data_IF_357533175943
#
_entry.id   IF_357533175943
#
_cell.length_a   1.000
_cell.length_b   1.000
_cell.length_c   1.000
_cell.angle_alpha   90.00
_cell.angle_beta   90.00
_cell.angle_gamma   90.00
#
_symmetry.space_group_name_H-M   'P 1'
#
loop_
_entity.id
_entity.type
_entity.pdbx_description
1 polymer ?
#
# COMPACT_ATOMS: atom_id res chain seq x y z
N UNK A 1 -16.36 15.16 1.77
CA UNK A 1 -15.91 14.46 2.78
C UNK A 1 -16.46 14.48 4.33
N UNK A 2 -15.71 13.40 5.61
CA UNK A 2 -16.24 13.57 6.63
C UNK A 2 -14.80 15.00 7.33
N UNK A 3 -13.97 14.87 6.65
CA UNK A 3 -12.49 15.84 7.38
C UNK A 3 -11.88 16.64 6.08
N UNK A 4 -11.54 17.75 6.38
CA UNK A 4 -10.51 18.40 5.18
C UNK A 4 -9.38 18.25 6.36
N UNK A 5 -7.89 17.81 5.52
CA UNK A 5 -6.33 18.09 5.73
C UNK A 5 -5.65 18.55 4.65
N UNK A 6 -5.19 19.76 4.83
CA UNK A 6 -4.27 19.95 4.37
C UNK A 6 -3.78 21.67 4.68
N UNK A 7 -2.84 22.45 4.23
CA UNK A 7 -2.41 23.98 3.80
C UNK A 7 -3.86 24.36 3.61
N UNK A 8 -4.07 24.02 2.29
CA UNK A 8 -5.10 24.09 1.48
C UNK A 8 -4.56 25.38 0.63
N UNK A 9 -3.40 25.41 0.35
CA UNK A 9 -2.84 26.51 -0.99
C UNK A 9 -2.98 26.61 -2.00
N UNK A 10 -3.14 25.23 -2.59
CA UNK A 10 -3.40 24.64 -3.99
C UNK A 10 -4.86 24.70 -4.46
N UNK A 11 -5.57 25.55 -3.50
CA UNK A 11 -7.26 25.31 -3.48
C UNK A 11 -7.69 26.64 -3.41
N UNK A 12 -9.10 27.37 -4.19
CA UNK A 12 -9.71 28.22 -3.71
C UNK A 12 -10.25 28.49 -2.56
N UNK A 13 -9.48 29.74 -1.86
CA UNK A 13 -10.08 29.98 -0.56
C UNK A 13 -11.50 30.12 -0.31
N UNK A 14 -12.39 30.19 -1.60
CA UNK A 14 -13.70 29.96 -1.21
C UNK A 14 -14.46 28.55 -1.34
N UNK A 15 -13.79 27.15 -1.36
CA UNK A 15 -14.02 25.90 -1.20
C UNK A 15 -13.93 25.48 0.24
N UNK A 16 -13.08 25.73 0.50
CA UNK A 16 -12.40 25.28 2.29
C UNK A 16 -13.67 26.17 2.73
N UNK A 17 -14.46 27.80 2.60
CA UNK A 17 -14.82 28.45 3.63
C UNK A 17 -16.44 27.88 3.55
N UNK A 18 -16.59 27.14 1.68
CA UNK A 18 -17.93 26.22 1.60
C UNK A 18 -17.96 25.10 2.41
N UNK A 19 -17.17 24.14 2.38
CA UNK A 19 -16.84 23.27 3.48
C UNK A 19 -17.10 22.81 4.55
N UNK A 20 -16.28 24.17 5.22
CA UNK A 20 -16.79 24.81 6.83
C UNK A 20 -18.29 25.12 6.92
N UNK A 21 -18.57 25.40 5.98
CA UNK A 21 -19.89 26.36 6.08
C UNK A 21 -21.15 24.48 6.17
N UNK A 22 -20.51 23.93 5.17
CA UNK A 22 -21.25 22.89 5.10
C UNK A 22 -21.42 21.85 6.74
N UNK A 23 -20.53 22.08 7.47
CA UNK A 23 -20.20 21.59 8.65
C UNK A 23 -19.27 20.39 8.53
N UNK A 24 -18.37 20.77 7.63
CA UNK A 24 -17.14 19.78 7.45
C UNK A 24 -16.15 19.93 8.36
N UNK A 25 -15.46 19.12 9.23
CA UNK A 25 -14.41 19.15 10.00
C UNK A 25 -12.96 19.37 8.85
N UNK A 26 -12.49 20.84 9.93
CA UNK A 26 -11.08 20.81 8.79
C UNK A 26 -10.12 21.08 9.59
N UNK A 27 -8.91 20.08 9.37
CA UNK A 27 -7.76 20.77 10.49
C UNK A 27 -6.79 21.10 9.08
N UNK A 28 -6.51 22.61 9.73
CA UNK A 28 -5.60 23.46 8.86
C UNK A 28 -4.10 22.70 9.44
N UNK A 29 -3.15 22.15 8.24
CA UNK A 29 -1.70 22.60 8.63
C UNK A 29 -0.83 23.49 8.35
N UNK A 30 0.09 23.96 8.94
CA UNK A 30 1.29 24.60 8.56
C UNK A 30 1.38 24.42 6.85
N UNK A 31 1.88 25.49 6.24
CA UNK A 31 2.56 25.43 5.18
C UNK A 31 4.00 24.88 5.14
N UNK A 32 4.77 25.19 6.24
CA UNK A 32 5.98 24.60 6.56
C UNK A 32 5.54 23.58 7.84
N UNK A 33 5.77 22.49 7.26
CA UNK A 33 5.95 21.13 8.00
C UNK A 33 6.71 20.02 7.77
N UNK A 34 7.05 18.70 7.89
CA UNK A 34 7.93 17.60 8.45
C UNK A 34 6.84 16.64 7.33
N UNK A 35 5.99 16.76 6.79
CA UNK A 35 5.02 15.85 6.53
C UNK A 35 4.03 16.51 5.54
N UNK A 36 3.76 15.06 4.75
CA UNK A 36 2.57 15.57 3.71
C UNK A 36 1.57 15.90 3.73
N UNK A 37 0.61 16.25 2.95
CA UNK A 37 -0.85 16.47 3.74
C UNK A 37 -1.46 15.22 3.40
N UNK A 38 -1.16 14.16 2.56
CA UNK A 38 -1.62 12.86 2.62
C UNK A 38 -1.31 11.96 3.58
N UNK A 39 -0.04 12.36 3.87
CA UNK A 39 0.35 11.51 5.39
C UNK A 39 -0.21 11.89 6.91
N UNK A 40 -0.50 13.10 6.50
CA UNK A 40 -1.27 14.18 7.44
C UNK A 40 -2.97 13.44 8.10
N UNK A 41 -3.50 13.02 6.74
CA UNK A 41 -4.83 12.21 6.75
C UNK A 41 -5.26 11.14 6.85
N UNK A 42 -3.57 10.34 6.22
CA UNK A 42 -3.82 8.77 6.71
C UNK A 42 -3.90 9.34 7.97
N UNK A 43 -2.99 9.49 8.69
CA UNK A 43 -2.75 9.32 10.12
C UNK A 43 -4.07 10.15 11.10
N UNK A 44 -5.05 11.05 10.48
CA UNK A 44 -5.97 11.48 11.55
C UNK A 44 -6.79 10.81 10.76
N UNK A 45 -6.81 10.13 9.49
CA UNK A 45 -7.92 9.12 9.64
C UNK A 45 -7.91 7.95 10.95
N UNK A 46 -6.24 7.46 10.81
CA UNK A 46 -6.30 6.23 12.12
C UNK A 46 -6.77 6.69 13.54
N UNK A 47 -6.05 7.63 13.59
CA UNK A 47 -6.56 8.79 14.80
C UNK A 47 -7.74 8.77 15.42
N UNK A 48 -9.01 9.11 14.33
CA UNK A 48 -10.14 8.73 14.54
C UNK A 48 -10.69 7.37 14.44
N UNK A 49 -10.58 6.38 14.54
CA UNK A 49 -10.53 4.59 14.74
C UNK A 49 -10.60 4.49 13.47
N UNK A 50 -10.42 4.76 11.93
CA UNK A 50 -10.06 3.97 10.88
C UNK A 50 -9.62 2.16 10.86
N UNK A 51 -9.96 1.11 10.95
CA UNK A 51 -9.44 0.43 10.74
C UNK A 51 -8.47 0.18 9.61
N UNK A 52 -8.53 0.79 8.13
CA UNK A 52 -7.83 0.81 7.01
C UNK A 52 -7.80 2.21 6.37
N UNK A 53 -6.71 2.30 5.13
CA UNK A 53 -6.34 3.89 4.60
C UNK A 53 -6.65 3.22 3.78
N UNK A 54 -7.29 3.94 2.69
CA UNK A 54 -7.50 3.67 1.32
C UNK A 54 -6.46 5.29 0.46
N UNK A 55 -5.67 4.74 -0.07
CA UNK A 55 -4.65 6.61 -0.83
C UNK A 55 -5.21 6.14 -2.47
N UNK A 56 -6.52 7.10 -2.37
CA UNK A 56 -7.11 7.46 -3.53
C UNK A 56 -6.21 8.81 -4.45
N UNK A 57 -5.83 9.15 -5.98
CA UNK A 57 -4.96 9.66 -6.28
C UNK A 57 -3.74 10.03 -6.25
N UNK A 58 -3.03 9.07 -5.59
CA UNK A 58 -1.89 9.18 -4.97
C UNK A 58 -0.71 8.37 -6.25
N UNK A 59 -0.97 8.33 -7.43
CA UNK A 59 -0.02 7.66 -7.98
C UNK A 59 -0.73 8.57 -9.70
N UNK A 60 0.42 8.70 -10.35
CA UNK A 60 -0.06 9.38 -11.79
C UNK A 60 0.34 10.59 -11.93
N UNK A 61 0.98 11.34 -10.96
CA UNK A 61 1.44 12.98 -10.32
C UNK A 61 3.02 13.03 -10.77
N UNK A 62 3.41 13.89 -9.85
CA UNK A 62 4.69 14.24 -9.78
C UNK A 62 5.40 13.02 -9.02
N UNK A 63 6.73 12.22 -9.38
CA UNK A 63 7.25 11.15 -8.76
C UNK A 63 7.70 11.10 -7.41
N UNK A 64 8.33 12.21 -7.24
CA UNK A 64 8.62 11.96 -5.69
C UNK A 64 7.40 12.07 -4.43
N UNK A 65 5.85 12.66 -5.10
CA UNK A 65 5.06 12.52 -4.42
C UNK A 65 4.62 11.53 -4.43
N UNK A 66 4.47 10.48 -5.47
CA UNK A 66 4.54 8.62 -5.57
C UNK A 66 5.09 8.17 -4.87
N UNK A 67 7.27 8.44 -4.64
CA UNK A 67 7.81 7.87 -3.60
C UNK A 67 7.45 8.04 -2.10
N UNK A 68 6.96 9.23 -2.53
CA UNK A 68 6.24 9.85 -0.60
C UNK A 68 4.91 8.72 -0.42
N UNK A 69 4.33 8.28 -0.84
CA UNK A 69 2.77 7.89 -0.74
C UNK A 69 3.23 6.25 -0.38
N UNK A 70 4.34 5.68 -1.05
CA UNK A 70 5.12 4.71 -0.76
C UNK A 70 5.82 4.47 0.92
N UNK A 71 6.20 5.66 1.14
CA UNK A 71 7.07 5.49 2.34
C UNK A 71 6.14 5.41 3.76
N UNK A 72 4.85 6.72 3.01
CA UNK A 72 3.43 6.66 4.13
C UNK A 72 2.58 5.13 3.88
N UNK A 73 2.77 4.15 2.96
CA UNK A 73 2.04 2.94 3.02
C UNK A 73 2.53 1.87 3.86
N UNK A 74 4.49 2.46 3.94
CA UNK A 74 5.79 1.63 4.69
C UNK A 74 5.27 1.96 6.08
N UNK A 75 5.36 3.16 6.10
CA UNK A 75 5.57 3.18 8.16
C UNK A 75 3.72 3.00 8.50
N UNK A 76 2.70 2.72 7.68
CA UNK A 76 1.45 2.23 8.14
C UNK A 76 1.56 0.50 8.09
N UNK A 77 2.17 0.16 7.62
CA UNK A 77 2.45 -1.53 7.79
C UNK A 77 3.06 -1.52 8.40
N UNK A 78 4.02 -1.11 8.61
CA UNK A 78 5.20 -1.19 10.08
C UNK A 78 4.42 -0.90 11.92
N UNK A 79 3.07 0.09 11.43
CA UNK A 79 2.57 -0.02 12.39
C UNK A 79 1.05 -0.64 12.86
N UNK A 80 0.91 -1.47 12.00
CA UNK A 80 0.13 -2.91 11.60
C UNK A 80 -1.10 -2.06 10.97
N UNK A 81 -1.18 -1.26 10.43
CA UNK A 81 -2.31 -0.56 9.90
C UNK A 81 -2.36 -1.40 8.66
N UNK A 82 -3.65 -1.87 8.04
CA UNK A 82 -4.39 -2.00 6.62
C UNK A 82 -3.84 -0.59 5.66
N UNK A 83 -3.15 -0.62 4.84
CA UNK A 83 -3.28 0.29 4.05
C UNK A 83 -2.51 -0.07 2.64
N UNK A 84 -3.80 0.58 1.87
CA UNK A 84 -3.31 0.87 0.13
C UNK A 84 -3.58 1.73 -0.77
N UNK A 85 -3.23 2.33 -1.75
CA UNK A 85 -3.12 3.11 -2.82
C UNK A 85 -4.11 2.23 -3.81
N UNK A 86 -4.95 3.02 -4.55
CA UNK A 86 -6.08 2.37 -5.34
C UNK A 86 -6.08 3.39 -6.57
N UNK A 87 -5.76 2.99 -7.65
CA UNK A 87 -6.14 3.78 -8.80
C UNK A 87 -7.20 2.35 -10.05
N UNK A 88 -7.71 3.10 -10.69
CA UNK A 88 -8.61 2.62 -12.29
C UNK A 88 -7.83 1.24 -12.47
N UNK A 89 -6.88 0.95 -11.87
CA UNK A 89 -5.78 0.27 -13.12
C UNK A 89 -5.15 -1.07 -12.05
N UNK A 90 -5.10 -0.72 -10.86
CA UNK A 90 -4.17 -1.17 -9.49
C UNK A 90 -4.50 -1.08 -8.33
N UNK A 91 -3.58 -1.70 -7.40
CA UNK A 91 -3.83 -1.81 -6.07
C UNK A 91 -2.78 -2.05 -5.76
N UNK A 92 -2.06 -1.75 -4.77
CA UNK A 92 -0.69 -1.83 -3.72
C UNK A 92 -1.22 -1.42 -2.24
N UNK A 93 0.45 -2.44 -1.98
CA UNK A 93 0.37 -2.38 -0.58
C UNK A 93 1.31 -2.67 -0.22
N UNK A 94 1.89 -2.72 0.99
CA UNK A 94 3.07 -2.99 2.06
C UNK A 94 3.24 -4.16 2.83
N UNK A 95 3.85 -5.29 2.42
CA UNK A 95 3.72 -6.29 3.39
C UNK A 95 4.79 -6.18 3.94
N UNK A 96 4.52 -6.48 5.29
CA UNK A 96 5.75 -6.38 6.60
C UNK A 96 5.64 -8.04 7.35
N UNK A 97 6.78 -8.55 7.35
CA UNK A 97 7.02 -9.65 7.46
C UNK A 97 7.19 -9.70 9.30
N UNK A 98 6.43 -10.68 9.51
CA UNK A 98 5.99 -12.01 9.07
C UNK A 98 4.49 -11.90 8.42
N UNK A 99 4.30 -12.44 7.30
CA UNK A 99 2.92 -12.62 7.02
C UNK A 99 2.34 -12.77 5.50
N UNK A 100 1.30 -13.39 5.43
CA UNK A 100 1.07 -14.15 4.36
C UNK A 100 -0.37 -13.83 3.93
N UNK A 101 -0.18 -13.72 2.21
CA UNK A 101 -1.63 -13.11 1.53
C UNK A 101 -2.41 -14.05 0.58
N UNK A 102 -3.17 -14.49 0.14
CA UNK A 102 -3.67 -14.82 -1.10
C UNK A 102 -3.85 -13.54 -1.82
N UNK A 103 -3.36 -13.66 -3.00
CA UNK A 103 -4.18 -12.98 -4.70
C UNK A 103 -5.46 -13.66 -4.68
N UNK A 104 -6.06 -12.06 -4.86
CA UNK A 104 -7.65 -12.33 -5.29
C UNK A 104 -8.02 -12.05 -6.73
N UNK A 105 -6.68 -12.28 -7.35
CA UNK A 105 -6.23 -11.83 -8.50
C UNK A 105 -6.49 -13.07 -9.87
N UNK A 106 -7.16 -12.34 -10.70
CA UNK A 106 -7.43 -13.73 -11.94
C UNK A 106 -5.89 -14.10 -12.36
N UNK A 107 -6.34 -15.42 -12.95
CA UNK A 107 -4.92 -15.79 -14.09
C UNK A 107 -4.80 -15.43 -15.27
N UNK A 108 -3.58 -14.88 -15.35
CA UNK A 108 -3.17 -13.67 -16.26
C UNK A 108 -2.69 -12.24 -15.64
N UNK A 109 -3.06 -12.07 -14.69
CA UNK A 109 -2.82 -10.53 -13.84
C UNK A 109 -1.44 -10.24 -13.16
N UNK A 110 -1.18 -8.98 -13.60
CA UNK A 110 0.79 -8.94 -13.73
C UNK A 110 0.56 -8.53 -12.35
N UNK A 111 1.56 -9.12 -11.10
CA UNK A 111 1.97 -8.76 -9.96
C UNK A 111 3.45 -8.48 -9.63
N UNK A 112 3.51 -7.35 -9.33
CA UNK A 112 5.21 -6.59 -8.78
C UNK A 112 5.47 -7.08 -7.59
N UNK A 113 6.31 -7.69 -7.05
CA UNK A 113 6.82 -7.69 -6.10
C UNK A 113 8.23 -7.06 -5.42
N UNK A 114 9.01 -5.96 -4.87
CA UNK A 114 9.90 -4.91 -4.57
C UNK A 114 10.02 -4.58 -3.18
N UNK A 115 11.70 -5.18 -2.57
CA UNK A 115 12.07 -5.25 -1.58
C UNK A 115 11.91 -3.79 -1.01
N UNK A 116 11.61 -3.59 -0.04
CA UNK A 116 11.55 -1.83 0.29
C UNK A 116 12.55 -1.60 1.86
N UNK A 117 12.96 -3.09 2.34
CA UNK A 117 14.77 -3.08 2.50
C UNK A 117 15.98 -3.61 1.87
N UNK A 118 16.70 -3.41 2.15
CA UNK A 118 18.10 -4.04 1.46
C UNK A 118 17.97 -5.30 0.61
N UNK A 119 17.14 -6.30 1.82
CA UNK A 119 16.64 -7.98 1.27
C UNK A 119 15.24 -7.88 1.88
N UNK A 120 14.87 -8.84 0.96
CA UNK A 120 13.15 -9.41 1.64
C UNK A 120 13.18 -11.29 1.28
N UNK A 121 13.01 -11.62 2.25
CA UNK A 121 12.38 -13.48 1.93
C UNK A 121 11.68 -13.61 1.61
N UNK A 122 10.63 -14.14 0.44
CA UNK A 122 9.71 -14.57 0.61
C UNK A 122 9.72 -16.19 -0.03
N UNK A 123 8.55 -16.18 -0.07
CA UNK A 123 7.74 -17.51 -0.72
C UNK A 123 6.63 -17.25 -1.84
N UNK A 124 6.89 -17.18 -3.48
CA UNK A 124 5.50 -17.00 -4.05
C UNK A 124 5.36 -18.36 -4.70
N UNK A 125 3.55 -18.99 -4.52
CA UNK A 125 3.12 -20.06 -5.00
C UNK A 125 2.23 -19.68 -6.09
N UNK A 126 1.77 -20.36 -7.30
CA UNK A 126 0.69 -20.16 -8.05
C UNK A 126 0.88 -18.98 -9.01
N UNK A 127 2.53 -18.46 -8.74
CA UNK A 127 3.03 -17.14 -9.94
C UNK A 127 3.46 -18.09 -11.20
N UNK A 128 3.64 -17.46 -11.96
CA UNK A 128 4.84 -17.83 -12.96
C UNK A 128 6.27 -17.63 -13.22
N UNK A 129 6.59 -17.04 -11.85
CA UNK A 129 7.75 -16.97 -11.24
C UNK A 129 7.77 -17.72 -9.88
N UNK A 130 8.00 -18.60 -9.54
CA UNK A 130 8.23 -19.17 -7.87
C UNK A 130 8.93 -19.09 -7.65
N UNK A 131 8.99 -18.76 -5.89
CA UNK A 131 10.27 -18.43 -5.29
C UNK A 131 9.78 -19.81 -3.97
N UNK A 132 11.05 -20.27 -3.72
CA UNK A 132 10.77 -21.12 -2.50
C UNK A 132 11.51 -19.92 -1.35
N UNK A 133 11.47 -19.36 -0.42
CA UNK A 133 12.38 -19.04 0.84
C UNK A 133 14.00 -18.24 -0.52
N UNK A 134 13.14 -17.61 -1.20
CA UNK A 134 13.78 -16.70 -2.43
C UNK A 134 13.95 -15.14 -1.53
N UNK A 135 15.41 -14.63 -2.21
CA UNK A 135 16.00 -13.18 -1.67
C UNK A 135 15.37 -12.45 -3.18
N UNK A 136 14.48 -11.42 -2.51
CA UNK A 136 14.45 -10.03 -3.05
C UNK A 136 15.09 -9.31 -2.54
N UNK A 137 16.30 -8.25 -3.47
CA UNK A 137 17.20 -7.37 -3.64
C UNK A 137 16.22 -6.22 -3.91
N UNK A 138 16.72 -5.30 -2.87
CA UNK A 138 16.05 -3.94 -3.27
C UNK A 138 16.83 -3.35 -4.74
N UNK A 139 18.15 -3.90 -4.66
CA UNK A 139 19.32 -3.28 -5.76
C UNK A 139 18.72 -4.48 -6.98
N UNK A 140 17.69 -5.18 -7.03
CA UNK A 140 17.24 -5.96 -8.55
C UNK A 140 15.94 -5.53 -8.55
N UNK A 141 15.69 -6.43 -10.03
CA UNK A 141 14.22 -6.36 -10.57
C UNK A 141 13.48 -7.42 -10.29
N UNK A 142 14.14 -8.51 -9.66
CA UNK A 142 13.51 -9.98 -9.41
C UNK A 142 12.77 -9.69 -8.54
N UNK A 143 11.37 -10.13 -9.10
CA UNK A 143 9.88 -9.91 -8.77
C UNK A 143 9.12 -8.71 -9.41
N UNK A 144 9.71 -8.22 -10.19
CA UNK A 144 8.94 -7.29 -11.05
C UNK A 144 8.27 -7.89 -12.36
N UNK A 145 6.70 -7.50 -12.65
CA UNK A 145 6.22 -8.37 -13.79
C UNK A 145 6.02 -9.50 -13.77
N UNK A 146 5.90 -9.82 -12.66
CA UNK A 146 5.30 -11.54 -12.41
C UNK A 146 3.78 -11.81 -12.72
N UNK A 147 3.23 -12.96 -12.75
CA UNK A 147 1.83 -13.24 -13.32
C UNK A 147 1.25 -14.60 -12.65
N UNK A 148 -0.30 -13.95 -12.20
CA UNK A 148 -0.59 -14.47 -11.52
C UNK A 148 -0.81 -15.78 -12.53
N UNK A 149 -0.25 -17.07 -11.86
CA UNK A 149 -1.11 -18.42 -12.78
C UNK A 149 -1.56 -19.36 -12.12
N UNK A 150 -2.15 -19.18 -10.89
CA UNK A 150 -2.97 -20.12 -10.18
C UNK A 150 -4.06 -18.77 -9.82
N UNK A 151 -5.50 -19.62 -9.42
CA UNK A 151 -6.31 -18.65 -8.54
C UNK A 151 -6.48 -19.27 -6.79
N UNK A 152 -5.24 -19.90 -6.68
CA UNK A 152 -4.74 -20.09 -5.27
C UNK A 152 -3.20 -19.38 -5.07
N UNK A 153 -2.78 -18.35 -5.66
CA UNK A 153 -1.21 -17.73 -5.73
C UNK A 153 -1.38 -17.33 -4.19
N UNK A 154 -0.52 -17.13 -3.63
CA UNK A 154 -0.31 -16.48 -2.47
C UNK A 154 1.71 -16.05 -2.30
N UNK A 155 1.40 -15.05 -1.55
CA UNK A 155 2.73 -14.73 -1.54
C UNK A 155 3.09 -14.21 0.27
N UNK A 156 4.22 -14.99 0.79
CA UNK A 156 4.84 -14.87 2.47
C UNK A 156 5.67 -14.21 1.89
N UNK A 157 5.63 -13.03 3.05
CA UNK A 157 7.00 -12.34 3.29
C UNK A 157 7.29 -13.01 4.50
N UNK A 158 8.81 -13.44 4.80
CA UNK A 158 9.56 -14.04 5.87
C UNK A 158 10.34 -13.46 6.54
N UNK A 159 10.90 -12.50 5.89
CA UNK A 159 12.14 -11.42 6.49
C UNK A 159 11.56 -10.00 5.72
N UNK A 160 11.85 -8.70 6.15
CA UNK A 160 12.19 -7.58 5.40
C UNK A 160 10.50 -6.73 5.33
N UNK A 161 10.46 -6.36 3.85
CA UNK A 161 9.24 -5.27 3.28
C UNK A 161 9.06 -5.45 2.44
N UNK A 162 7.78 -5.43 1.99
CA UNK A 162 7.85 -6.07 0.33
C UNK A 162 6.60 -4.93 -0.16
N UNK A 163 6.52 -4.02 -1.29
CA UNK A 163 5.61 -3.82 -1.70
C UNK A 163 5.04 -4.44 -2.94
N UNK A 164 4.14 -4.66 -2.49
CA UNK A 164 3.31 -5.88 -3.84
C UNK A 164 2.01 -4.83 -4.43
N UNK A 165 2.33 -4.65 -5.94
CA UNK A 165 1.46 -4.00 -6.88
C UNK A 165 0.73 -4.85 -8.29
N UNK A 166 -0.42 -5.28 -7.74
CA UNK A 166 -1.76 -5.96 -8.33
C UNK A 166 -1.76 -5.15 -9.40
N UNK A 167 -1.95 -5.28 -10.63
CA UNK A 167 -2.65 -4.83 -11.61
C UNK A 167 -4.08 -5.49 -11.77
N UNK A 168 -4.73 -4.78 -10.63
CA UNK A 168 -6.04 -5.34 -10.41
C UNK A 168 -6.78 -4.66 -9.31
N UNK A 169 -7.73 -3.55 -9.58
CA UNK A 169 -7.82 -2.42 -8.80
C UNK A 169 -8.48 -3.19 -7.55
N UNK A 170 -9.25 -4.22 -8.16
CA UNK A 170 -10.52 -5.12 -6.78
C UNK A 170 -9.61 -6.01 -5.90
N UNK A 171 -8.07 -6.20 -5.66
CA UNK A 171 -7.47 -6.80 -4.89
C UNK A 171 -7.28 -6.24 -4.11
N UNK A 172 -8.03 -6.84 -2.47
CA UNK A 172 -8.07 -6.71 -1.17
C UNK A 172 -6.91 -7.01 -0.17
N UNK A 173 -6.07 -7.90 -0.94
CA UNK A 173 -4.87 -8.11 0.41
C UNK A 173 -5.17 -8.98 1.39
N UNK A 174 -6.37 -9.92 1.22
CA UNK A 174 -6.77 -10.71 1.80
C UNK A 174 -5.50 -11.72 2.83
N UNK A 175 -5.73 -11.57 4.45
CA UNK A 175 -4.69 -12.42 4.56
C UNK A 175 -4.42 -13.95 4.64
N UNK A 176 -4.15 -14.42 4.65
CA UNK A 176 -3.73 -15.96 4.45
C UNK A 176 -3.03 -16.76 5.82
N UNK A 177 -3.77 -17.60 6.61
CA UNK A 177 -3.17 -18.46 7.49
C UNK A 177 -1.95 -18.83 7.03
N UNK A 178 -1.09 -18.41 7.60
CA UNK A 178 0.70 -19.19 7.01
C UNK A 178 0.15 -20.58 7.93
N UNK A 179 0.29 -21.20 6.95
CA UNK A 179 0.08 -22.92 7.71
C UNK A 179 1.84 -23.67 8.01
N UNK A 180 1.23 -24.13 9.15
CA UNK A 180 2.17 -24.11 9.91
C UNK A 180 3.40 -25.03 9.42
N UNK A 181 4.59 -25.05 9.60
CA UNK A 181 5.77 -26.11 9.45
C UNK A 181 4.86 -26.92 9.44
N UNK A 182 4.64 -27.97 8.55
CA UNK A 182 4.84 -29.23 8.65
C UNK A 182 6.42 -30.02 9.16
N UNK A 183 6.24 -30.22 10.79
CA UNK A 183 7.08 -31.36 11.53
C UNK A 183 6.56 -32.31 10.98
N UNK A 184 7.82 -32.36 9.93
CA UNK A 184 8.31 -33.99 9.77
C UNK A 184 9.59 -34.32 10.98
#
# INVERSE_FOLDING_TARGET
PHVLVGDFDSLPHDLVAKARAAGVDTLVLPERKDQTDGEAAAEEALARGASAVELLGALGGAFDHEMGNVAVLRRLAQRGAAARILTPTLAASVLCAPTGRALQAAPGTTVSLLALTTTAVVTLNGLAYELSRGVLSADSSLGVSNVVASRRATIAVHEGLVLSVVFDPEETFAPTTVGGAQEE
#
